data_IF_303837854468
#
_entry.id   IF_303837854468
#
_cell.length_a   1.000
_cell.length_b   1.000
_cell.length_c   1.000
_cell.angle_alpha   90.00
_cell.angle_beta   90.00
_cell.angle_gamma   90.00
#
_symmetry.space_group_name_H-M   'P 1'
#
loop_
_entity.id
_entity.type
_entity.pdbx_description
1 polymer ?
#
# COMPACT_ATOMS: atom_id res chain seq x y z
N UNK A 1 -13.64 -0.24 -7.46
CA UNK A 1 -12.83 0.51 -8.18
C UNK A 1 -11.14 -0.31 -7.97
N UNK A 2 -10.82 -0.88 -8.82
CA UNK A 2 -9.46 -1.37 -8.65
C UNK A 2 -8.23 -0.28 -8.95
N UNK A 3 -7.64 -0.13 -8.07
CA UNK A 3 -6.32 0.44 -7.77
C UNK A 3 -5.12 0.57 -8.39
N UNK A 4 -5.17 -0.97 -9.13
CA UNK A 4 -3.98 -1.18 -10.13
C UNK A 4 -4.39 -1.24 -11.06
N UNK A 5 -4.01 -0.71 -12.49
CA UNK A 5 -4.26 -0.89 -13.75
C UNK A 5 -3.42 -2.33 -14.87
N UNK A 6 -2.91 -3.30 -13.92
CA UNK A 6 -2.58 -4.92 -14.49
C UNK A 6 -2.95 -5.49 -13.73
N UNK A 7 -2.60 -6.55 -13.51
CA UNK A 7 -3.50 -7.87 -13.40
C UNK A 7 -2.39 -8.46 -12.19
N UNK A 8 -2.67 -8.56 -11.13
CA UNK A 8 -1.93 -9.32 -9.86
C UNK A 8 -1.52 -10.39 -10.67
N UNK A 9 -1.22 -11.03 -11.05
CA UNK A 9 -0.52 -12.41 -11.78
C UNK A 9 0.83 -11.81 -12.61
N UNK A 10 0.96 -10.45 -12.74
CA UNK A 10 2.02 -10.08 -13.11
C UNK A 10 2.87 -8.92 -12.29
N UNK A 11 2.27 -8.61 -11.11
CA UNK A 11 2.78 -8.05 -9.92
C UNK A 11 4.02 -8.79 -9.54
N UNK A 12 4.82 -8.43 -9.33
CA UNK A 12 6.05 -8.75 -8.67
C UNK A 12 6.32 -8.08 -7.11
N UNK A 13 6.96 -8.46 -6.36
CA UNK A 13 6.85 -8.01 -4.80
C UNK A 13 7.63 -6.49 -4.74
N UNK A 14 8.90 -6.56 -5.46
CA UNK A 14 9.86 -5.29 -5.50
C UNK A 14 9.07 -4.25 -6.45
N UNK A 15 8.27 -4.40 -7.12
CA UNK A 15 7.63 -3.78 -8.59
C UNK A 15 6.87 -2.23 -7.64
N UNK A 16 7.44 -1.02 -8.52
CA UNK A 16 7.40 -0.24 -8.20
C UNK A 16 5.42 0.19 -8.20
N UNK A 17 4.39 0.27 -7.49
CA UNK A 17 3.25 0.17 -7.88
C UNK A 17 2.82 1.76 -7.94
N UNK A 18 3.84 2.66 -8.30
CA UNK A 18 3.40 4.04 -8.46
C UNK A 18 3.69 4.06 -10.09
N UNK A 19 3.83 2.82 -10.68
CA UNK A 19 4.19 2.54 -12.58
C UNK A 19 2.79 1.88 -12.75
N UNK A 20 2.08 1.35 -11.74
CA UNK A 20 0.85 0.49 -12.29
C UNK A 20 -0.88 1.62 -11.86
N UNK A 21 -0.09 2.18 -11.07
CA UNK A 21 -1.59 2.87 -10.91
C UNK A 21 -1.78 3.94 -9.47
N UNK A 22 -0.87 3.22 -7.99
CA UNK A 22 -0.43 3.37 -7.08
C UNK A 22 -0.39 5.06 -7.21
N UNK A 23 -1.52 5.99 -7.01
CA UNK A 23 -0.35 7.51 -6.99
C UNK A 23 -1.27 7.89 -5.81
N UNK A 24 -0.79 9.49 -5.88
CA UNK A 24 -1.08 10.14 -4.35
C UNK A 24 -2.31 10.66 -4.65
N UNK A 25 -3.17 10.25 -5.58
CA UNK A 25 -4.59 10.82 -5.33
C UNK A 25 -5.74 9.64 -4.63
N UNK A 26 -5.53 7.80 -4.94
CA UNK A 26 -6.02 7.00 -4.60
C UNK A 26 -4.68 6.37 -3.12
N UNK A 27 -3.56 7.11 -2.70
CA UNK A 27 -2.85 6.54 -1.74
C UNK A 27 -3.70 6.41 -0.38
N UNK A 28 -4.35 7.47 -0.24
CA UNK A 28 -5.53 7.39 0.69
C UNK A 28 -6.51 6.60 1.02
N UNK A 29 -7.01 6.32 0.36
CA UNK A 29 -7.79 5.44 -0.06
C UNK A 29 -7.46 4.14 0.30
N UNK A 30 -6.26 3.75 0.11
CA UNK A 30 -5.59 2.48 -0.40
C UNK A 30 -5.21 2.16 1.32
N UNK A 31 -4.71 3.27 1.94
CA UNK A 31 -4.05 3.50 3.15
C UNK A 31 -5.70 2.95 4.30
N UNK A 32 -6.28 3.56 4.27
CA UNK A 32 -7.86 3.40 5.01
C UNK A 32 -8.35 2.11 4.70
N UNK A 33 -7.96 1.35 3.46
CA UNK A 33 -8.51 -0.24 3.18
C UNK A 33 -7.57 -0.68 3.92
N UNK A 34 -6.41 -0.99 3.97
CA UNK A 34 -5.48 -1.42 4.80
C UNK A 34 -5.81 -1.85 6.36
N UNK A 35 -6.05 -0.23 7.01
CA UNK A 35 -6.24 0.05 8.14
C UNK A 35 -7.31 -0.98 8.83
N UNK A 36 -9.26 -0.17 7.68
CA UNK A 36 -10.05 -1.33 8.07
C UNK A 36 -9.78 -2.46 8.03
N UNK A 37 -9.18 -3.30 6.82
CA UNK A 37 -8.83 -4.85 6.89
C UNK A 37 -8.33 -5.72 8.05
N UNK A 38 -7.02 -4.52 8.56
CA UNK A 38 -6.29 -5.06 9.67
C UNK A 38 -6.53 -4.84 11.17
N UNK A 39 -7.38 -3.57 11.14
CA UNK A 39 -7.93 -3.46 12.59
C UNK A 39 -6.85 -2.20 13.09
N UNK A 40 -5.82 -1.71 12.83
CA UNK A 40 -4.85 -0.70 13.05
C UNK A 40 -5.25 0.53 12.98
N UNK A 41 -4.27 1.75 12.97
CA UNK A 41 -4.53 3.02 12.32
C UNK A 41 -2.49 3.06 12.58
N UNK A 42 -3.21 4.02 10.85
CA UNK A 42 -1.30 4.57 10.63
C UNK A 42 -0.62 5.47 11.49
N UNK A 43 0.55 5.93 11.94
CA UNK A 43 1.22 7.61 12.29
C UNK A 43 0.99 7.99 10.96
N UNK A 44 0.83 9.35 11.20
CA UNK A 44 0.94 10.67 10.06
C UNK A 44 2.72 10.16 9.62
N UNK A 45 3.20 10.28 10.13
CA UNK A 45 4.56 9.77 9.86
C UNK A 45 4.60 8.69 8.88
N UNK A 46 4.15 7.65 9.09
CA UNK A 46 4.35 6.54 8.01
C UNK A 46 3.38 6.71 6.98
N UNK A 47 2.56 7.27 6.88
CA UNK A 47 1.65 8.13 5.77
C UNK A 47 2.44 8.22 4.78
N UNK A 48 3.37 8.27 4.47
CA UNK A 48 4.62 9.05 3.30
C UNK A 48 4.34 7.59 2.28
N UNK A 49 4.23 8.55 0.97
CA UNK A 49 4.45 7.24 -0.35
C UNK A 49 5.29 6.89 -0.85
N UNK A 50 6.45 6.59 0.15
CA UNK A 50 8.15 5.45 0.21
C UNK A 50 7.68 4.39 0.92
N UNK A 51 7.04 4.74 1.85
CA UNK A 51 6.40 3.42 2.49
C UNK A 51 5.45 2.12 2.03
N UNK A 52 5.04 2.86 0.64
CA UNK A 52 3.74 2.11 0.07
C UNK A 52 4.02 1.71 -1.22
N UNK A 53 5.44 2.07 -2.26
CA UNK A 53 6.20 1.97 -3.54
C UNK A 53 5.89 0.56 -4.04
N UNK A 54 6.22 -0.63 -2.87
CA UNK A 54 6.29 -1.81 -2.97
C UNK A 54 5.59 -2.60 -2.30
N UNK A 55 5.14 -4.18 -3.10
CA UNK A 55 4.45 -5.07 -2.01
C UNK A 55 5.07 -5.22 -0.79
N UNK A 56 6.36 -5.55 -0.55
CA UNK A 56 7.19 -5.83 0.20
C UNK A 56 7.46 -5.26 1.39
N UNK A 57 7.24 -3.89 0.76
CA UNK A 57 7.30 -2.08 1.90
C UNK A 57 5.89 -2.35 2.41
N UNK A 58 4.95 -2.22 1.77
CA UNK A 58 3.06 -2.54 2.43
C UNK A 58 3.00 -3.50 3.22
N UNK A 59 4.29 -4.89 3.36
CA UNK A 59 3.64 -5.85 4.19
C UNK A 59 5.01 -5.73 5.20
N UNK A 60 5.54 -5.03 5.42
CA UNK A 60 6.80 -4.82 6.25
C UNK A 60 6.39 -3.58 7.35
N UNK A 61 5.05 -2.42 6.56
CA UNK A 61 4.98 -1.69 7.21
C UNK A 61 3.88 -2.32 8.09
N UNK A 62 2.94 -3.06 7.12
CA UNK A 62 1.57 -3.80 8.22
C UNK A 62 2.34 -4.63 9.09
N UNK A 63 3.26 -5.38 9.32
CA UNK A 63 4.23 -5.86 10.46
C UNK A 63 4.50 -5.06 11.55
N UNK A 64 5.04 -4.03 11.23
CA UNK A 64 4.89 -2.82 12.25
C UNK A 64 3.73 -2.90 13.52
N UNK A 65 2.77 -2.57 12.68
CA UNK A 65 1.33 -2.60 13.31
C UNK A 65 0.78 -3.67 13.60
N UNK A 66 1.35 -5.02 13.20
CA UNK A 66 0.40 -5.99 13.51
C UNK A 66 1.10 -7.10 14.57
N UNK A 67 1.31 -6.50 15.61
CA UNK A 67 1.99 -7.45 16.83
C UNK A 67 1.22 -7.97 17.74
#
# INVERSE_FOLDING_TARGET
>A
MDILSIPITDLENDDYLLNYGLRSINIVLFIKSLEQKFGFEFSDDDMILNNFKSINEIERLVKKYMK
#
